data_IF_256496137737
#
_entry.id   IF_256496137737
#
_cell.length_a   1.000
_cell.length_b   1.000
_cell.length_c   1.000
_cell.angle_alpha   90.00
_cell.angle_beta   90.00
_cell.angle_gamma   90.00
#
_symmetry.space_group_name_H-M   'P 1'
#
loop_
_entity.id
_entity.type
_entity.pdbx_description
1 polymer ?
#
# COMPACT_ATOMS: atom_id res chain seq x y z
N UNK A 1 -10.76 9.61 35.05
CA UNK A 1 -10.09 10.18 33.96
C UNK A 1 -10.34 9.86 32.47
N UNK A 2 -10.64 10.39 31.81
CA UNK A 2 -10.44 9.93 30.62
C UNK A 2 -9.21 10.67 29.87
N UNK A 3 -8.29 9.36 29.47
CA UNK A 3 -7.41 9.36 28.80
C UNK A 3 -7.45 10.75 27.84
N UNK A 4 -7.02 11.39 27.05
CA UNK A 4 -7.64 12.10 26.53
C UNK A 4 -6.65 11.55 25.32
N UNK A 5 -7.65 10.84 24.13
CA UNK A 5 -6.97 10.36 22.77
C UNK A 5 -5.81 11.21 22.05
N UNK A 6 -4.62 11.06 21.96
CA UNK A 6 -3.60 11.83 21.60
C UNK A 6 -4.01 12.02 20.23
N UNK A 7 -4.17 12.67 19.72
CA UNK A 7 -4.27 13.03 17.65
C UNK A 7 -2.67 11.94 17.31
N UNK A 8 -3.18 10.77 17.13
CA UNK A 8 -1.91 10.22 16.25
C UNK A 8 -1.99 10.76 14.98
N UNK A 9 -0.38 11.38 15.12
CA UNK A 9 -0.05 11.68 13.50
C UNK A 9 0.09 10.52 12.65
N UNK A 10 -0.45 11.00 11.29
CA UNK A 10 -0.69 9.56 10.53
C UNK A 10 0.25 9.23 10.13
N UNK A 11 1.37 10.39 9.56
CA UNK A 11 2.65 10.28 9.25
C UNK A 11 3.52 8.94 9.84
N UNK A 12 3.54 8.90 11.32
CA UNK A 12 3.88 8.11 12.26
C UNK A 12 3.55 6.63 12.57
N UNK A 13 2.66 6.48 11.28
CA UNK A 13 2.15 4.58 11.72
C UNK A 13 3.17 4.20 10.89
N UNK A 14 3.38 2.58 11.07
CA UNK A 14 4.50 2.28 10.29
C UNK A 14 3.34 0.72 9.58
N UNK A 15 3.18 1.16 7.96
CA UNK A 15 2.66 0.11 7.07
C UNK A 15 3.26 -1.10 7.10
N UNK A 16 2.16 -2.24 6.92
CA UNK A 16 2.44 -3.76 6.57
C UNK A 16 1.94 -3.96 5.58
N UNK A 17 2.20 -5.17 4.35
CA UNK A 17 1.52 -5.63 3.55
C UNK A 17 0.93 -6.40 3.71
N UNK A 18 -0.32 -6.12 3.83
CA UNK A 18 -1.42 -7.32 4.26
C UNK A 18 -1.63 -8.93 3.42
N UNK A 19 -0.72 -9.69 3.66
CA UNK A 19 -0.27 -10.74 3.17
C UNK A 19 -0.75 -10.96 1.71
N UNK A 20 -0.46 -9.88 0.80
CA UNK A 20 -0.46 -9.60 -0.38
C UNK A 20 0.57 -10.29 -0.88
N UNK A 21 0.62 -11.66 -2.09
CA UNK A 21 1.82 -11.73 -2.93
C UNK A 21 1.90 -11.22 -3.57
N UNK A 22 2.87 -10.28 -4.12
CA UNK A 22 3.77 -9.35 -4.60
C UNK A 22 5.09 -9.95 -5.47
N UNK A 23 5.70 -9.37 -7.21
CA UNK A 23 6.99 -9.50 -7.29
C UNK A 23 7.24 -8.62 -8.32
N UNK A 24 8.69 -8.09 -8.45
CA UNK A 24 9.02 -7.22 -9.73
C UNK A 24 9.57 -8.12 -11.04
N UNK A 25 8.62 -7.27 -11.62
CA UNK A 25 8.75 -7.43 -13.21
C UNK A 25 9.92 -7.15 -13.77
N UNK A 26 10.34 -7.48 -14.87
CA UNK A 26 11.57 -7.56 -15.93
C UNK A 26 11.79 -6.07 -15.86
N UNK A 27 10.93 -5.35 -16.22
CA UNK A 27 11.39 -3.60 -15.74
C UNK A 27 11.85 -3.06 -14.41
N UNK A 28 11.25 -3.31 -13.53
CA UNK A 28 11.43 -2.91 -11.95
C UNK A 28 10.22 -2.53 -11.54
N UNK A 29 8.88 -2.75 -11.59
CA UNK A 29 7.97 -2.31 -11.36
C UNK A 29 7.48 -3.46 -10.48
N UNK A 30 6.27 -3.41 -9.24
CA UNK A 30 5.82 -4.04 -8.63
C UNK A 30 4.28 -4.83 -9.26
N UNK A 31 4.23 -6.21 -9.15
CA UNK A 31 2.87 -6.87 -8.99
C UNK A 31 2.55 -7.12 -8.40
N UNK A 32 0.94 -7.08 -8.01
CA UNK A 32 0.74 -7.31 -6.57
C UNK A 32 -0.48 -8.67 -7.10
N UNK A 33 -0.19 -9.65 -6.61
CA UNK A 33 -1.45 -10.60 -6.72
C UNK A 33 -2.48 -10.59 -6.26
N UNK A 34 -4.10 -10.40 -6.89
CA UNK A 34 -4.78 -10.24 -6.03
C UNK A 34 -5.89 -11.56 -6.39
N UNK A 35 -6.36 -12.20 -5.07
CA UNK A 35 -6.92 -13.66 -5.23
C UNK A 35 -8.57 -12.91 -5.55
N UNK A 36 -9.72 -13.07 -6.00
CA UNK A 36 -11.08 -12.32 -6.43
C UNK A 36 -11.91 -13.54 -5.41
N UNK A 37 -11.54 -13.47 -4.07
CA UNK A 37 -12.20 -14.09 -3.24
C UNK A 37 -13.16 -13.41 -2.26
N UNK A 38 -14.42 -13.33 -2.69
CA UNK A 38 -15.92 -12.73 -2.03
C UNK A 38 -16.98 -13.37 -2.29
N UNK A 39 -18.07 -13.37 -1.70
CA UNK A 39 -19.18 -13.59 -1.16
C UNK A 39 -19.75 -14.44 -2.69
N UNK A 40 -19.65 -13.98 -3.75
CA UNK A 40 -20.05 -14.26 -5.36
C UNK A 40 -18.97 -15.83 -5.74
N UNK A 41 -18.41 -16.58 -4.68
CA UNK A 41 -17.79 -17.93 -5.05
C UNK A 41 -18.61 -18.87 -6.00
N UNK A 42 -19.94 -18.97 -5.32
CA UNK A 42 -20.79 -20.20 -5.76
C UNK A 42 -21.44 -19.55 -6.99
N UNK A 43 -21.51 -18.27 -7.36
CA UNK A 43 -22.45 -17.65 -8.16
C UNK A 43 -21.24 -17.23 -9.67
N UNK A 44 -20.67 -16.25 -9.53
CA UNK A 44 -19.60 -16.17 -10.46
C UNK A 44 -18.56 -17.23 -10.97
N UNK A 45 -18.50 -18.45 -10.93
CA UNK A 45 -17.67 -19.33 -11.33
C UNK A 45 -18.30 -20.42 -12.17
N UNK A 46 -19.42 -20.12 -11.79
CA UNK A 46 -20.74 -20.89 -12.75
C UNK A 46 -21.21 -20.22 -13.78
N UNK A 47 -21.14 -18.49 -14.09
CA UNK A 47 -21.53 -17.84 -15.06
C UNK A 47 -20.75 -16.92 -15.72
N UNK A 48 -19.52 -16.60 -14.76
CA UNK A 48 -18.38 -15.79 -14.92
C UNK A 48 -16.99 -15.97 -15.62
N UNK A 49 -16.36 -16.08 -17.09
CA UNK A 49 -15.26 -16.47 -17.31
C UNK A 49 -14.44 -15.11 -16.51
N UNK A 50 -14.69 -15.22 -15.40
CA UNK A 50 -13.36 -14.14 -14.36
C UNK A 50 -12.43 -15.08 -13.50
N UNK A 51 -11.15 -14.77 -14.03
CA UNK A 51 -9.80 -15.40 -13.85
C UNK A 51 -9.67 -15.05 -11.72
N UNK A 52 -9.61 -16.50 -11.41
CA UNK A 52 -9.15 -16.94 -9.87
C UNK A 52 -8.43 -15.59 -8.91
N UNK A 53 -7.33 -14.90 -10.10
CA UNK A 53 -6.86 -14.27 -9.87
C UNK A 53 -6.62 -12.77 -10.71
N UNK A 54 -6.33 -12.12 -9.96
CA UNK A 54 -5.84 -10.12 -10.86
C UNK A 54 -4.43 -9.65 -10.26
N UNK A 55 -3.84 -9.31 -11.84
CA UNK A 55 -2.34 -8.51 -11.63
C UNK A 55 -2.71 -7.73 -11.32
N UNK A 56 -2.18 -6.76 -10.44
CA UNK A 56 -2.67 -5.28 -10.62
C UNK A 56 -0.68 -4.69 -10.35
N UNK A 57 -0.15 -3.99 -11.53
CA UNK A 57 0.80 -3.43 -11.75
C UNK A 57 0.66 -2.35 -11.72
N UNK A 58 2.09 -1.34 -10.77
CA UNK A 58 1.81 -0.46 -10.05
C UNK A 58 2.59 0.30 -10.83
N UNK A 59 2.60 1.58 -10.93
CA UNK A 59 3.59 2.91 -11.75
C UNK A 59 4.78 2.59 -10.85
N UNK A 60 5.69 3.27 -11.06
CA UNK A 60 6.68 3.60 -10.58
C UNK A 60 7.18 4.33 -9.50
N UNK A 61 6.25 5.65 -8.90
CA UNK A 61 6.00 6.09 -7.72
C UNK A 61 5.16 5.01 -6.91
N UNK A 62 4.22 4.07 -7.08
CA UNK A 62 3.80 3.28 -6.14
C UNK A 62 4.74 2.14 -6.33
N UNK A 63 5.21 1.49 -7.21
CA UNK A 63 6.34 0.51 -6.96
C UNK A 63 7.69 0.83 -6.11
N UNK A 64 8.25 2.08 -6.32
CA UNK A 64 9.00 2.89 -5.51
C UNK A 64 8.31 2.74 -3.62
N UNK A 65 7.27 3.28 -3.71
CA UNK A 65 7.07 3.12 -2.02
C UNK A 65 6.59 1.84 -1.70
N UNK A 66 6.22 1.00 -2.49
CA UNK A 66 5.60 -0.50 -2.11
C UNK A 66 6.74 -1.19 -1.59
N UNK A 67 7.97 -0.71 -2.45
CA UNK A 67 9.60 -1.57 -1.93
C UNK A 67 10.07 -1.25 -1.00
N UNK A 68 9.86 -0.54 -0.08
CA UNK A 68 9.89 0.73 0.69
C UNK A 68 9.61 0.25 2.17
N UNK A 69 7.75 -0.74 2.19
CA UNK A 69 7.00 -1.32 3.01
C UNK A 69 7.48 -2.44 3.76
N UNK A 70 8.38 -2.15 4.58
CA UNK A 70 9.31 -3.44 5.05
C UNK A 70 8.79 -3.93 6.61
N UNK A 71 7.47 -3.36 7.26
CA UNK A 71 6.96 -2.90 8.24
C UNK A 71 7.49 -2.39 9.71
N UNK A 72 8.55 -1.69 9.24
CA UNK A 72 9.54 -1.46 10.13
C UNK A 72 9.43 0.63 10.35
N UNK A 73 9.64 0.74 8.96
CA UNK A 73 9.72 2.14 8.50
C UNK A 73 8.41 2.68 8.91
N UNK A 74 7.78 3.94 8.99
CA UNK A 74 6.85 4.76 9.42
C UNK A 74 6.34 5.87 7.70
N UNK A 75 5.70 5.83 7.54
CA UNK A 75 5.25 6.84 6.84
C UNK A 75 6.45 7.96 6.13
N UNK A 76 7.01 8.57 7.27
CA UNK A 76 7.38 9.92 7.41
C UNK A 76 8.49 9.57 6.50
N UNK A 77 9.64 8.10 7.05
CA UNK A 77 11.04 7.66 7.01
C UNK A 77 10.84 7.33 5.73
N UNK A 78 9.51 7.10 4.93
CA UNK A 78 9.52 6.49 3.74
C UNK A 78 9.38 7.39 2.55
N UNK A 79 8.89 8.60 3.07
CA UNK A 79 8.55 9.69 2.55
C UNK A 79 10.40 10.47 2.50
N UNK A 80 10.93 10.79 3.64
CA UNK A 80 12.36 10.76 2.96
C UNK A 80 12.92 10.16 1.80
N UNK A 81 12.94 8.93 2.33
CA UNK A 81 13.84 8.12 1.04
C UNK A 81 13.45 9.00 -0.32
N UNK A 82 12.92 8.22 -0.86
CA UNK A 82 11.57 9.15 -1.64
C UNK A 82 12.14 10.69 -1.93
N UNK A 83 12.39 11.26 -1.23
CA UNK A 83 12.77 12.94 -1.17
C UNK A 83 14.46 12.66 -1.88
N UNK A 84 15.01 11.77 -1.51
CA UNK A 84 16.34 12.04 -1.71
C UNK A 84 16.67 11.28 -2.99
N UNK A 85 15.66 10.15 -3.43
CA UNK A 85 15.77 9.38 -4.70
C UNK A 85 15.40 10.95 -5.83
N UNK A 86 14.29 11.86 -5.18
CA UNK A 86 13.65 12.16 -6.39
C UNK A 86 13.89 13.36 -5.95
N UNK A 87 15.25 14.67 -6.68
CA UNK A 87 15.68 15.61 -6.20
C UNK A 87 14.73 16.99 -6.73
N UNK A 88 13.52 17.53 -6.42
CA UNK A 88 12.60 18.40 -7.06
C UNK A 88 10.84 18.30 -6.76
N UNK A 89 10.44 16.76 -5.83
CA UNK A 89 9.12 17.16 -5.65
C UNK A 89 8.37 17.63 -3.86
N UNK A 90 9.07 18.39 -3.27
CA UNK A 90 9.28 18.13 -2.42
C UNK A 90 8.19 18.66 -1.29
N UNK A 91 7.24 19.89 -2.65
CA UNK A 91 6.62 20.82 -1.72
C UNK A 91 5.20 19.96 -1.87
N UNK A 92 4.84 19.24 -2.21
CA UNK A 92 3.42 17.91 -1.79
C UNK A 92 3.72 16.47 -1.63
N UNK A 93 5.15 16.26 -1.75
CA UNK A 93 5.33 14.66 -1.34
C UNK A 93 4.62 14.17 -0.09
N UNK A 94 4.50 14.51 0.87
CA UNK A 94 3.99 13.68 2.19
C UNK A 94 2.42 13.85 1.82
N UNK A 95 2.04 14.93 1.25
CA UNK A 95 0.25 15.14 0.62
C UNK A 95 0.29 13.61 -0.08
N UNK A 96 0.98 13.60 -0.97
CA UNK A 96 0.40 12.32 -2.53
C UNK A 96 0.84 10.98 -1.57
N UNK A 97 1.87 11.01 -0.23
CA UNK A 97 2.19 9.89 0.30
C UNK A 97 1.21 9.55 1.12
N UNK A 98 0.75 10.40 2.20
CA UNK A 98 -0.70 9.96 3.29
C UNK A 98 -1.42 9.70 2.10
N UNK A 99 -2.05 10.21 0.78
CA UNK A 99 -3.18 10.04 -0.13
C UNK A 99 -2.47 8.86 -0.47
N UNK A 100 -1.58 8.18 -0.67
CA UNK A 100 -1.13 6.80 -1.68
C UNK A 100 -1.24 5.55 -0.39
N UNK A 101 -0.79 5.69 0.78
CA UNK A 101 -1.20 4.74 2.23
C UNK A 101 -2.90 4.57 2.33
N UNK A 102 -3.89 5.52 2.50
CA UNK A 102 -5.12 5.66 2.57
C UNK A 102 -5.63 5.06 1.60
N UNK A 103 -5.57 5.18 0.28
CA UNK A 103 -5.89 4.46 -0.87
C UNK A 103 -5.47 2.51 -0.32
N UNK A 104 -4.20 2.41 -0.34
CA UNK A 104 -3.69 1.30 0.30
C UNK A 104 -4.56 0.77 1.52
N UNK A 105 -4.81 1.37 2.82
CA UNK A 105 -5.47 0.96 3.84
C UNK A 105 -7.09 0.55 3.61
N UNK A 106 -7.81 1.50 2.98
CA UNK A 106 -8.62 1.41 2.49
C UNK A 106 -9.14 -0.06 1.58
N UNK A 107 -8.44 0.13 0.20
CA UNK A 107 -8.66 -1.41 0.00
C UNK A 107 -7.72 -2.60 0.67
N UNK A 108 -7.61 -2.58 1.73
CA UNK A 108 -6.91 -4.08 2.02
C UNK A 108 -5.58 -4.32 1.58
N UNK A 109 -4.73 -3.55 1.12
CA UNK A 109 -3.08 -4.14 0.56
C UNK A 109 -2.27 -3.74 1.86
N UNK A 110 -2.25 -2.94 2.28
CA UNK A 110 -1.84 -2.24 3.74
C UNK A 110 -2.68 -2.05 5.17
N UNK A 111 -1.85 -2.41 6.39
CA UNK A 111 -2.17 -2.67 7.40
C UNK A 111 -1.36 -1.70 8.08
N UNK A 112 -1.43 -0.89 9.28
CA UNK A 112 -0.75 -0.39 9.81
C UNK A 112 -0.51 -1.13 11.55
N UNK A 113 0.40 -1.42 11.55
CA UNK A 113 1.02 -1.96 13.30
C UNK A 113 -0.29 -0.98 14.25
N UNK A 114 -0.39 -1.50 15.20
CA UNK A 114 -0.74 -1.17 16.19
C UNK A 114 0.11 -0.75 17.74
N UNK A 115 0.63 0.79 17.84
CA UNK A 115 1.48 0.46 19.14
C UNK A 115 0.87 0.25 20.54
#
# INVERSE_FOLDING_TARGET
>A
MKKKKKQENYLDRVPVINDKKWELTDDGLVEVTVENTGFYNTIAQKFFKRPRYSFIRLDEYGSCVWQQIDGTKNIYEIGQILKNTHRGAADRLYERLASYFKILEQNGYVVFREK
#
